data_IF_878968890498
#
_entry.id   IF_878968890498
#
_cell.length_a   1.000
_cell.length_b   1.000
_cell.length_c   1.000
_cell.angle_alpha   90.00
_cell.angle_beta   90.00
_cell.angle_gamma   90.00
#
_symmetry.space_group_name_H-M   'P 1'
#
loop_
_entity.id
_entity.type
_entity.pdbx_description
1 polymer ?
#
# COMPACT_ATOMS: atom_id res chain seq x y z
N UNK A 1 5.62 18.67 -3.72
CA UNK A 1 5.35 17.92 -4.83
C UNK A 1 5.46 16.80 -4.06
N UNK A 2 4.58 16.03 -4.19
CA UNK A 2 5.12 14.00 -4.17
C UNK A 2 3.27 13.54 -3.81
N UNK A 3 3.15 12.89 -4.55
CA UNK A 3 1.81 12.45 -3.87
C UNK A 3 1.83 10.61 -3.90
N UNK A 4 1.23 9.44 -3.06
CA UNK A 4 1.78 8.32 -3.48
C UNK A 4 0.45 7.56 -4.11
N UNK A 5 0.61 6.98 -4.81
CA UNK A 5 -0.55 6.56 -6.06
C UNK A 5 -1.68 5.73 -5.15
N UNK A 6 -3.01 6.35 -5.02
CA UNK A 6 -4.33 6.03 -4.61
C UNK A 6 -5.00 5.48 -5.97
N UNK A 7 -5.59 4.34 -6.30
CA UNK A 7 -6.33 4.22 -7.47
C UNK A 7 -7.47 3.37 -6.47
N UNK A 8 -8.65 4.51 -6.85
CA UNK A 8 -10.49 4.16 -6.53
C UNK A 8 -10.61 3.74 -7.84
N UNK A 9 -11.66 2.56 -8.30
CA UNK A 9 -12.40 2.29 -9.01
C UNK A 9 -13.90 2.51 -8.52
N UNK A 10 -15.05 2.68 -9.71
CA UNK A 10 -14.95 2.62 -11.15
C UNK A 10 -14.52 4.09 -11.69
N UNK A 11 -14.67 5.17 -10.66
CA UNK A 11 -14.49 6.45 -11.49
C UNK A 11 -12.79 6.77 -11.07
N UNK A 12 -11.69 6.74 -11.92
CA UNK A 12 -10.78 7.27 -11.62
C UNK A 12 -10.05 8.46 -11.19
N UNK A 13 -10.81 9.03 -9.95
CA UNK A 13 -9.79 10.15 -9.32
C UNK A 13 -8.60 9.81 -8.97
N UNK A 14 -7.25 10.31 -9.14
CA UNK A 14 -6.22 9.92 -8.02
C UNK A 14 -6.58 10.91 -6.76
N UNK A 15 -6.83 10.30 -5.68
CA UNK A 15 -6.94 10.32 -4.21
C UNK A 15 -5.59 10.69 -3.68
N UNK A 16 -4.99 12.59 -3.58
CA UNK A 16 -4.38 12.75 -3.02
C UNK A 16 -3.70 12.95 -1.76
N UNK A 17 -3.07 12.00 -0.71
CA UNK A 17 -3.33 12.60 0.66
C UNK A 17 -2.03 13.55 0.55
N UNK A 18 -2.54 14.29 2.01
CA UNK A 18 -1.23 15.77 2.33
C UNK A 18 -0.80 15.16 4.19
N UNK A 19 0.55 15.03 4.15
CA UNK A 19 0.69 15.28 5.62
C UNK A 19 0.84 16.62 5.89
N UNK A 20 -0.23 16.74 6.99
CA UNK A 20 -0.24 18.45 7.90
C UNK A 20 0.21 17.93 9.11
N UNK A 21 1.03 18.24 9.82
CA UNK A 21 1.22 17.92 11.26
C UNK A 21 0.70 16.89 11.76
N UNK A 22 1.80 15.96 11.17
CA UNK A 22 2.07 14.67 11.94
C UNK A 22 0.32 13.62 11.45
N UNK A 23 -0.30 14.23 10.85
CA UNK A 23 -1.34 13.13 10.44
C UNK A 23 -1.94 13.22 8.93
N UNK A 24 -2.24 11.77 8.74
CA UNK A 24 -2.32 12.05 7.10
C UNK A 24 -3.55 12.15 6.88
N UNK A 25 -3.91 13.33 5.98
CA UNK A 25 -4.99 13.87 5.45
C UNK A 25 -6.08 12.87 4.10
N UNK A 26 -6.72 12.07 4.92
CA UNK A 26 -7.43 11.28 3.47
C UNK A 26 -8.12 12.26 2.80
N UNK A 27 -8.21 12.29 1.23
CA UNK A 27 -8.13 13.22 -0.07
C UNK A 27 -9.74 13.10 0.33
N UNK A 28 -10.22 14.43 0.05
CA UNK A 28 -11.55 14.78 0.23
C UNK A 28 -12.82 14.40 -0.66
N UNK A 29 -12.01 13.19 -1.88
CA UNK A 29 -12.85 13.15 -2.92
C UNK A 29 -12.86 11.24 -2.78
N UNK A 30 -12.21 10.60 -1.74
CA UNK A 30 -12.59 9.21 -1.19
C UNK A 30 -13.82 9.21 -0.84
N UNK A 31 -14.82 8.65 -1.76
CA UNK A 31 -15.73 8.04 -1.83
C UNK A 31 -16.15 6.65 -1.46
N UNK A 32 -16.74 6.01 -0.32
CA UNK A 32 -16.57 5.08 0.11
C UNK A 32 -18.45 4.35 -0.25
N UNK A 33 -18.41 2.89 -0.67
CA UNK A 33 -17.57 1.86 -0.28
C UNK A 33 -16.11 2.36 -1.35
N UNK A 34 -14.71 1.97 -1.45
CA UNK A 34 -13.69 2.13 -2.07
C UNK A 34 -12.95 0.83 -2.00
N UNK A 35 -11.72 0.83 -3.07
CA UNK A 35 -10.98 0.06 -2.63
C UNK A 35 -9.52 0.71 -2.46
N UNK A 36 -8.99 0.52 -1.82
CA UNK A 36 -7.44 1.37 -1.68
C UNK A 36 -6.26 0.56 -2.24
N UNK A 37 -5.28 0.79 -3.28
CA UNK A 37 -4.07 0.13 -3.47
C UNK A 37 -2.67 1.12 -2.63
N UNK A 38 -2.08 0.46 -1.63
CA UNK A 38 -1.15 1.29 -0.94
C UNK A 38 0.32 0.69 -1.28
N UNK A 39 1.07 1.34 -2.02
CA UNK A 39 2.44 0.76 -2.39
C UNK A 39 3.73 1.46 -1.73
N UNK A 40 4.68 0.47 -1.50
CA UNK A 40 5.97 1.21 -0.91
C UNK A 40 5.68 1.63 0.65
N UNK A 41 5.05 1.15 1.00
CA UNK A 41 4.57 1.66 2.81
C UNK A 41 5.44 2.01 3.64
N UNK A 42 6.84 1.26 3.62
CA UNK A 42 7.62 1.68 4.40
C UNK A 42 7.52 0.83 5.94
N UNK A 43 7.32 1.13 6.75
CA UNK A 43 6.28 0.69 8.50
C UNK A 43 5.66 2.18 8.74
N UNK A 44 4.92 2.73 7.45
CA UNK A 44 3.87 4.04 8.17
C UNK A 44 2.81 3.45 7.63
N UNK A 45 2.08 2.79 8.39
CA UNK A 45 0.66 2.34 8.13
C UNK A 45 -0.51 2.96 8.20
N UNK A 46 -0.30 4.37 8.77
CA UNK A 46 -1.08 5.27 9.35
C UNK A 46 -2.09 5.42 7.97
N UNK A 47 -1.69 5.39 7.25
CA UNK A 47 -2.62 6.04 5.87
C UNK A 47 -3.84 4.96 5.90
N UNK A 48 -3.45 3.37 5.41
CA UNK A 48 -3.88 2.49 5.53
C UNK A 48 -5.26 1.94 6.60
N UNK A 49 -4.54 2.57 7.99
CA UNK A 49 -5.50 2.62 8.78
C UNK A 49 -6.92 3.21 8.70
N UNK A 50 -6.00 4.32 8.22
CA UNK A 50 -7.07 5.65 8.30
C UNK A 50 -8.40 5.32 6.88
N UNK A 51 -7.65 4.91 5.67
CA UNK A 51 -8.41 4.57 4.70
C UNK A 51 -9.46 3.39 5.14
N UNK A 52 -9.19 2.22 5.69
CA UNK A 52 -10.06 1.48 6.40
C UNK A 52 -11.54 2.14 7.14
N UNK A 53 -10.63 2.84 8.28
CA UNK A 53 -11.95 3.12 9.03
C UNK A 53 -12.43 4.37 8.10
N UNK A 54 -12.52 4.50 7.13
CA UNK A 54 -12.94 5.56 6.29
C UNK A 54 -14.11 4.59 5.37
N UNK A 55 -13.75 3.38 5.59
CA UNK A 55 -14.82 2.27 4.64
C UNK A 55 -14.22 1.55 3.46
N UNK A 56 -12.93 2.00 3.49
CA UNK A 56 -12.24 1.68 2.14
C UNK A 56 -12.33 -0.10 2.78
N UNK A 57 -11.72 -1.58 1.92
CA UNK A 57 -10.80 -2.09 2.13
C UNK A 57 -9.28 -1.81 1.24
N UNK A 58 -8.25 -2.51 2.18
CA UNK A 58 -7.11 -1.53 1.78
C UNK A 58 -6.11 -2.97 1.47
N UNK A 59 -5.57 -2.33 0.34
CA UNK A 59 -4.39 -3.85 -0.24
C UNK A 59 -2.77 -3.09 -0.11
N UNK A 60 -2.37 -3.72 0.83
CA UNK A 60 -1.10 -2.62 1.11
C UNK A 60 0.32 -3.63 0.61
N UNK A 61 1.49 -2.92 -0.01
CA UNK A 61 2.46 -3.23 -0.82
C UNK A 61 3.54 -3.35 -0.90
N UNK A 62 4.66 -3.90 -0.38
CA UNK A 62 6.01 -3.74 0.04
C UNK A 62 7.12 -4.34 -0.17
N UNK A 63 7.93 -4.83 -1.22
CA UNK A 63 8.67 -5.60 -1.41
C UNK A 63 10.37 -5.28 -0.15
N UNK A 64 10.16 -4.75 0.44
CA UNK A 64 11.59 -4.74 1.35
C UNK A 64 11.89 -6.07 2.44
N UNK A 65 12.59 -6.48 1.83
CA UNK A 65 12.72 -7.90 2.40
C UNK A 65 12.99 -7.69 4.61
N UNK A 66 14.06 -6.67 4.51
CA UNK A 66 14.26 -6.60 5.75
C UNK A 66 13.09 -5.86 6.27
N UNK A 67 11.96 -5.47 5.94
CA UNK A 67 10.87 -4.67 6.47
C UNK A 67 9.86 -6.21 6.79
N UNK A 68 9.65 -7.26 5.93
CA UNK A 68 9.19 -8.61 5.82
C UNK A 68 8.89 -8.81 7.22
N UNK A 69 8.98 -9.23 8.35
CA UNK A 69 8.53 -9.42 9.45
C UNK A 69 8.08 -8.33 10.38
N UNK A 70 8.25 -7.36 10.37
CA UNK A 70 7.37 -6.24 10.51
C UNK A 70 6.21 -6.26 10.23
N UNK A 71 6.39 -5.85 8.72
CA UNK A 71 4.99 -5.83 7.79
C UNK A 71 3.89 -7.04 8.18
N UNK A 72 4.33 -8.36 7.72
CA UNK A 72 3.61 -9.50 8.77
C UNK A 72 3.09 -9.23 10.37
N UNK A 73 3.91 -8.76 11.26
CA UNK A 73 3.40 -8.89 12.30
C UNK A 73 2.08 -7.58 12.36
N UNK A 74 2.41 -6.72 11.85
CA UNK A 74 1.58 -5.47 11.91
C UNK A 74 0.22 -6.11 10.95
N UNK A 75 0.43 -6.76 10.13
CA UNK A 75 -0.58 -7.16 9.48
C UNK A 75 -1.32 -8.03 10.26
N UNK A 76 -0.75 -8.99 10.99
CA UNK A 76 -1.32 -10.00 11.85
C UNK A 76 -2.04 -9.36 12.75
N UNK A 77 -1.55 -7.97 13.65
CA UNK A 77 -2.21 -7.62 14.44
C UNK A 77 -3.49 -6.91 14.03
N UNK A 78 -3.55 -6.13 12.60
CA UNK A 78 -4.58 -5.73 12.12
C UNK A 78 -5.91 -6.61 11.83
N UNK A 79 -5.24 -8.04 11.53
CA UNK A 79 -6.26 -8.79 10.62
C UNK A 79 -7.10 -9.04 12.03
N UNK A 80 -6.37 -9.63 13.25
CA UNK A 80 -6.88 -9.38 14.78
C UNK A 80 -7.52 -8.48 15.62
N UNK A 81 -7.59 -7.21 15.16
CA UNK A 81 -8.79 -6.20 15.40
C UNK A 81 -9.51 -5.78 14.10
N UNK A 82 -10.16 -7.33 13.39
CA UNK A 82 -10.95 -7.29 12.21
C UNK A 82 -10.72 -5.79 10.86
N UNK A 83 -9.61 -5.82 11.13
CA UNK A 83 -9.16 -4.62 9.93
C UNK A 83 -9.27 -5.22 8.14
N UNK A 84 -9.74 -4.50 7.56
CA UNK A 84 -9.99 -4.90 6.33
C UNK A 84 -8.62 -4.07 5.47
N UNK A 85 -7.46 -4.80 6.30
CA UNK A 85 -6.56 -4.53 5.58
C UNK A 85 -5.46 -5.59 5.59
N UNK A 86 -4.94 -5.70 4.03
CA UNK A 86 -4.28 -6.81 3.74
C UNK A 86 -2.70 -6.20 3.07
N UNK A 87 -1.88 -7.30 3.44
CA UNK A 87 -0.83 -7.17 2.96
C UNK A 87 0.11 -8.11 1.96
N UNK A 88 0.97 -7.58 1.13
CA UNK A 88 1.54 -8.71 0.51
C UNK A 88 3.28 -8.05 -0.12
N UNK A 89 3.81 -8.72 0.05
CA UNK A 89 5.52 -8.29 0.14
C UNK A 89 5.79 -8.72 -1.45
N UNK A 90 4.76 -7.66 -2.43
CA UNK A 90 4.85 -7.14 -4.13
C UNK A 90 5.48 -5.77 -3.72
N UNK A 91 6.17 -5.65 -4.85
CA UNK A 91 6.86 -4.25 -5.12
C UNK A 91 5.85 -4.00 -6.57
N UNK A 92 5.76 -2.79 -7.02
CA UNK A 92 5.18 -2.24 -8.18
C UNK A 92 5.81 -1.91 -9.46
N UNK A 93 6.60 -1.89 -10.37
CA UNK A 93 7.16 -1.67 -11.36
C UNK A 93 7.42 -2.47 -12.37
N UNK A 94 7.95 -1.31 -13.35
CA UNK A 94 8.37 -1.92 -14.89
C UNK A 94 9.50 -2.79 -15.17
N UNK A 95 10.01 -2.54 -14.27
CA UNK A 95 11.69 -3.93 -14.49
C UNK A 95 11.20 -4.98 -13.21
N UNK A 96 11.78 -6.36 -13.87
CA UNK A 96 11.74 -7.00 -12.48
C UNK A 96 13.04 -7.95 -12.57
N UNK A 97 13.97 -6.67 -12.78
CA UNK A 97 15.23 -7.32 -12.15
C UNK A 97 15.77 -5.81 -11.78
N UNK A 98 16.00 -6.96 -10.52
CA UNK A 98 16.45 -5.83 -8.93
C UNK A 98 17.75 -5.70 -9.14
N UNK A 99 18.72 -5.13 -9.11
CA UNK A 99 20.13 -4.60 -8.73
C UNK A 99 20.25 -4.07 -7.49
N UNK A 100 20.11 -4.92 -6.20
CA UNK A 100 20.88 -4.78 -5.02
C UNK A 100 21.96 -3.63 -4.85
N UNK A 101 21.72 -2.92 -4.26
CA UNK A 101 23.20 -1.99 -3.77
C UNK A 101 24.29 -3.17 -2.87
N UNK A 102 25.51 -3.35 -3.90
CA UNK A 102 26.06 -4.00 -2.81
C UNK A 102 26.01 -5.38 -2.90
N UNK A 103 25.36 -5.86 -4.47
CA UNK A 103 24.79 -7.55 -4.35
C UNK A 103 24.02 -8.17 -3.60
N UNK A 104 23.37 -7.51 -2.52
CA UNK A 104 22.10 -8.31 -1.65
C UNK A 104 20.48 -7.73 -2.53
N UNK A 105 19.94 -8.57 -2.67
CA UNK A 105 19.12 -8.98 -2.96
C UNK A 105 17.69 -7.77 -1.76
N UNK A 106 17.76 -6.66 -2.00
CA UNK A 106 16.89 -5.56 -1.10
C UNK A 106 15.41 -5.54 -1.22
N UNK A 107 14.85 -6.17 -2.72
CA UNK A 107 13.26 -6.33 -2.53
C UNK A 107 13.04 -7.74 -3.33
N UNK A 108 12.04 -7.78 -2.37
CA UNK A 108 11.06 -9.16 -3.45
C UNK A 108 10.77 -8.69 -4.39
N UNK A 109 9.68 -10.02 -5.17
CA UNK A 109 9.01 -9.79 -6.60
C UNK A 109 8.24 -8.31 -6.77
N UNK A 110 8.82 -7.99 -8.14
CA UNK A 110 7.91 -6.65 -8.14
C UNK A 110 7.27 -6.73 -9.60
N UNK A 111 6.19 -6.26 -9.60
CA UNK A 111 5.05 -7.06 -10.51
C UNK A 111 4.48 -4.99 -11.53
N UNK A 112 3.92 -5.15 -12.53
CA UNK A 112 3.31 -4.24 -13.13
C UNK A 112 2.19 -4.06 -12.49
N UNK A 113 1.65 -2.99 -12.34
CA UNK A 113 0.01 -2.44 -12.15
C UNK A 113 -1.12 -3.10 -12.33
N UNK A 114 -1.40 -3.49 -13.68
CA UNK A 114 -2.55 -4.51 -13.72
C UNK A 114 -2.26 -6.01 -13.36
N UNK A 115 -1.19 -6.34 -13.20
CA UNK A 115 -1.03 -7.70 -12.58
C UNK A 115 -0.97 -7.46 -10.87
N UNK A 116 -0.97 -6.66 -10.41
CA UNK A 116 -0.92 -6.51 -8.96
C UNK A 116 -2.49 -6.56 -8.54
N UNK A 117 -2.90 -5.58 -9.59
CA UNK A 117 -4.57 -5.81 -9.32
C UNK A 117 -5.45 -6.98 -9.36
N UNK A 118 -4.90 -7.82 -10.92
CA UNK A 118 -5.43 -9.05 -11.12
C UNK A 118 -5.06 -10.03 -10.07
N UNK A 119 -3.76 -10.11 -9.48
CA UNK A 119 -3.76 -11.09 -8.65
C UNK A 119 -4.02 -11.26 -7.03
N UNK A 120 -4.25 -9.68 -6.46
CA UNK A 120 -4.31 -9.37 -4.98
C UNK A 120 -5.89 -8.62 -4.56
N UNK A 121 -6.17 -8.26 -5.40
CA UNK A 121 -7.67 -7.03 -5.61
C UNK A 121 -8.96 -7.66 -5.65
#
# INVERSE_FOLDING_TARGET
RNCSLVGQYPSWESARTRRLDKEWILCPRLRTPCTVVSVGIGLDWKFDVAAEAAGCDVFSFDPTIDLQTKHERQAAKLAREGKRVKFYPTGLGDSTAYIGQYGKQGLRRVVQFEQLLDEYV
#
